data_IF_432115004977
#
_entry.id   IF_432115004977
#
_cell.length_a   1.000
_cell.length_b   1.000
_cell.length_c   1.000
_cell.angle_alpha   90.00
_cell.angle_beta   90.00
_cell.angle_gamma   90.00
#
_symmetry.space_group_name_H-M   'P 1'
#
loop_
_entity.id
_entity.type
_entity.pdbx_description
1 polymer ?
#
# COMPACT_ATOMS: atom_id res chain seq x y z
N UNK A 1 -5.15 -9.56 5.98
CA UNK A 1 -6.31 -10.19 5.64
C UNK A 1 -7.42 -9.59 5.06
N UNK A 2 -6.96 -8.40 4.57
CA UNK A 2 -8.60 -7.98 4.67
C UNK A 2 -8.59 -6.52 3.18
N UNK A 3 -7.77 -6.59 2.28
CA UNK A 3 -7.98 -5.57 1.33
C UNK A 3 -8.88 -5.19 0.67
N UNK A 4 -10.49 -6.54 0.66
CA UNK A 4 -11.73 -6.26 0.02
C UNK A 4 -12.63 -6.81 1.27
N UNK A 5 -12.29 -6.23 2.17
CA UNK A 5 -13.41 -6.15 3.16
C UNK A 5 -14.24 -5.02 3.48
N UNK A 6 -15.58 -4.99 3.20
CA UNK A 6 -16.33 -3.98 3.02
C UNK A 6 -16.86 -3.18 1.77
N UNK A 7 -16.60 -3.85 0.66
CA UNK A 7 -16.73 -3.00 -0.89
C UNK A 7 -17.70 -3.96 -1.01
N UNK A 8 -19.10 -3.23 -1.89
CA UNK A 8 -19.98 -3.88 -2.41
C UNK A 8 -19.64 -4.58 -3.74
N UNK A 9 -18.57 -3.70 -4.67
CA UNK A 9 -18.30 -4.18 -5.77
C UNK A 9 -17.09 -5.76 -5.60
N UNK A 10 -16.80 -5.91 -6.69
CA UNK A 10 -15.82 -6.77 -6.86
C UNK A 10 -14.77 -6.10 -6.37
N UNK A 11 -14.32 -7.12 -6.09
CA UNK A 11 -12.06 -7.00 -5.04
C UNK A 11 -11.15 -7.24 -6.53
N UNK A 12 -10.76 -6.10 -6.74
CA UNK A 12 -10.13 -6.13 -7.91
C UNK A 12 -8.05 -5.67 -7.41
N UNK A 13 -7.30 -6.63 -7.93
CA UNK A 13 -5.48 -6.39 -7.66
C UNK A 13 -5.11 -6.31 -9.11
N UNK A 14 -4.69 -5.81 -9.18
CA UNK A 14 -3.48 -5.43 -10.44
C UNK A 14 -2.28 -5.56 -9.86
N UNK A 15 -1.09 -6.45 -10.57
CA UNK A 15 0.15 -6.44 -10.15
C UNK A 15 0.98 -6.33 -11.36
N UNK A 16 1.86 -4.93 -11.44
CA UNK A 16 2.24 -4.89 -12.41
C UNK A 16 4.25 -4.95 -12.15
N UNK A 17 4.79 -5.21 -12.72
CA UNK A 17 6.44 -5.48 -12.61
C UNK A 17 6.91 -4.37 -14.21
N UNK A 18 7.90 -3.53 -13.42
CA UNK A 18 8.62 -3.02 -14.64
C UNK A 18 9.94 -2.56 -14.02
N UNK A 19 10.81 -3.00 -15.41
CA UNK A 19 12.40 -2.44 -15.15
C UNK A 19 12.42 -1.30 -15.17
N UNK A 20 13.35 -0.21 -14.12
CA UNK A 20 13.91 1.30 -14.37
C UNK A 20 15.12 1.12 -13.56
N UNK A 21 15.88 2.20 -14.53
CA UNK A 21 16.98 2.29 -14.23
C UNK A 21 17.66 1.58 -13.20
N UNK A 22 18.29 0.63 -13.20
CA UNK A 22 18.62 -0.34 -11.88
C UNK A 22 17.42 -0.72 -10.70
N UNK A 23 16.70 -0.61 -11.03
CA UNK A 23 15.76 -1.31 -10.06
C UNK A 23 14.00 -1.93 -11.05
N UNK A 24 13.79 -2.82 -9.88
CA UNK A 24 12.71 -3.58 -10.46
C UNK A 24 11.25 -2.85 -9.41
N UNK A 25 10.43 -2.17 -10.58
CA UNK A 25 9.11 -1.70 -10.10
C UNK A 25 8.08 -2.55 -9.65
N UNK A 26 7.54 -2.73 -8.80
CA UNK A 26 6.48 -3.57 -8.71
C UNK A 26 5.16 -2.54 -8.11
N UNK A 27 4.10 -2.47 -8.89
CA UNK A 27 2.78 -2.01 -8.41
C UNK A 27 1.90 -2.77 -8.14
N UNK A 28 1.25 -2.12 -7.43
CA UNK A 28 0.39 -3.28 -6.49
C UNK A 28 -0.94 -1.98 -6.70
N UNK A 29 -2.28 -2.33 -7.40
CA UNK A 29 -3.43 -1.62 -7.01
C UNK A 29 -4.42 -2.47 -6.77
N UNK A 30 -5.28 -1.74 -5.66
CA UNK A 30 -6.24 -2.54 -5.30
C UNK A 30 -7.16 -1.40 -5.49
N UNK A 31 -8.76 -2.19 -5.94
CA UNK A 31 -9.84 -0.95 -5.83
C UNK A 31 -11.05 -0.43 -4.68
N UNK A 32 -9.87 -0.98 -3.31
CA UNK A 32 -10.49 -1.24 -1.79
C UNK A 32 -11.41 0.21 -1.58
N UNK A 33 -11.72 0.06 -0.19
CA UNK A 33 -12.08 1.37 0.16
C UNK A 33 -11.04 2.53 0.72
N UNK A 34 -10.11 2.08 -0.24
CA UNK A 34 -9.18 3.23 0.82
C UNK A 34 -8.57 3.02 2.00
N UNK A 35 -7.26 3.52 2.51
CA UNK A 35 -6.40 3.11 3.10
C UNK A 35 -7.00 4.29 4.73
N UNK A 36 -7.65 5.57 4.03
CA UNK A 36 -8.25 6.61 5.14
C UNK A 36 -9.34 5.92 5.86
N UNK A 37 -10.26 5.65 4.99
CA UNK A 37 -11.62 4.92 5.74
C UNK A 37 -11.52 3.26 5.92
N UNK A 38 -10.84 2.81 5.49
CA UNK A 38 -10.07 1.11 6.34
C UNK A 38 -9.35 1.76 7.62
N UNK A 39 -8.67 2.93 7.84
CA UNK A 39 -8.40 3.12 9.01
C UNK A 39 -9.23 4.12 9.95
N UNK A 40 -9.96 4.71 9.58
CA UNK A 40 -11.45 5.02 10.52
C UNK A 40 -12.28 3.86 11.05
N UNK A 41 -12.56 3.02 10.17
CA UNK A 41 -12.98 2.02 10.59
C UNK A 41 -12.58 0.69 11.63
N UNK A 42 -11.16 0.59 11.02
CA UNK A 42 -10.46 0.08 12.12
C UNK A 42 -9.84 0.33 13.45
N UNK A 43 -10.00 1.76 13.53
CA UNK A 43 -10.17 3.02 14.86
C UNK A 43 -11.33 2.99 15.92
N UNK A 44 -12.27 2.47 14.93
CA UNK A 44 -13.30 1.95 15.77
C UNK A 44 -13.69 0.28 16.06
N UNK A 45 -13.01 -0.35 15.52
CA UNK A 45 -12.79 -2.15 16.03
C UNK A 45 -11.26 -2.21 17.50
N UNK A 46 -12.10 -2.29 18.35
CA UNK A 46 -10.85 -2.65 19.94
C UNK A 46 -9.85 -3.39 19.65
N UNK A 47 -9.62 -3.87 18.58
CA UNK A 47 -9.03 -5.48 18.44
C UNK A 47 -7.35 -4.76 17.33
N UNK A 48 -6.76 -3.84 17.88
CA UNK A 48 -6.14 -3.34 17.09
C UNK A 48 -4.74 -3.99 17.88
N UNK A 49 -4.23 -4.92 17.60
CA UNK A 49 -2.60 -5.60 17.48
C UNK A 49 -1.91 -4.96 16.34
N UNK A 50 -1.14 -3.75 16.35
CA UNK A 50 -0.69 -3.39 15.33
C UNK A 50 1.13 -4.38 15.64
N UNK A 51 0.51 -5.17 14.53
CA UNK A 51 1.62 -6.54 14.79
C UNK A 51 3.27 -6.24 14.93
N UNK A 52 3.84 -6.27 15.45
CA UNK A 52 5.27 -5.98 15.44
C UNK A 52 6.22 -6.35 13.96
N UNK A 53 6.19 -7.42 13.15
CA UNK A 53 6.26 -7.59 11.66
C UNK A 53 6.10 -6.56 11.05
N UNK A 54 4.78 -6.12 10.93
CA UNK A 54 4.96 -4.86 9.81
C UNK A 54 5.80 -3.97 10.43
N UNK A 55 5.95 -2.98 11.76
CA UNK A 55 7.03 -2.10 12.14
C UNK A 55 7.97 -2.74 11.93
N UNK A 56 8.82 -3.83 12.25
CA UNK A 56 10.00 -4.95 11.56
C UNK A 56 10.28 -4.57 10.13
N UNK A 57 9.17 -4.55 9.21
CA UNK A 57 8.85 -4.59 8.04
C UNK A 57 9.47 -3.01 7.65
N UNK A 58 8.72 -1.96 7.93
CA UNK A 58 8.73 -0.62 7.65
C UNK A 58 10.25 -0.13 8.17
N UNK A 59 11.03 -0.52 9.28
CA UNK A 59 12.31 0.05 9.76
C UNK A 59 13.15 -0.51 8.93
N UNK A 60 13.02 -1.60 8.47
CA UNK A 60 14.20 -2.53 7.35
C UNK A 60 13.89 -1.59 5.82
N UNK A 61 12.71 -1.29 5.23
CA UNK A 61 12.72 -0.35 4.55
C UNK A 61 13.05 0.55 4.21
N UNK A 62 13.09 1.54 5.38
CA UNK A 62 13.54 3.09 5.73
C UNK A 62 15.06 2.75 5.81
N UNK A 63 15.78 1.35 6.23
CA UNK A 63 17.00 1.73 6.37
C UNK A 63 17.62 1.65 4.84
N UNK A 64 16.92 0.62 4.12
CA UNK A 64 17.12 0.25 2.58
C UNK A 64 16.97 1.57 1.82
N UNK A 65 15.86 2.70 1.76
CA UNK A 65 15.59 3.58 1.14
C UNK A 65 16.55 4.76 1.43
N UNK A 66 17.66 4.73 2.57
CA UNK A 66 18.35 5.55 2.75
C UNK A 66 19.75 5.93 2.51
N UNK A 67 19.76 4.56 1.59
CA UNK A 67 20.82 4.31 0.82
C UNK A 67 21.45 4.67 -0.59
N UNK A 68 20.42 4.44 -1.54
CA UNK A 68 19.84 4.78 -2.44
C UNK A 68 19.64 6.11 -2.99
N UNK A 69 18.80 6.98 -2.05
CA UNK A 69 18.04 7.89 -2.23
C UNK A 69 17.01 7.47 -2.59
N UNK A 70 16.32 6.46 -3.08
CA UNK A 70 15.11 6.24 -3.77
C UNK A 70 14.06 5.83 -2.96
N UNK A 71 12.90 6.05 -3.03
CA UNK A 71 11.96 5.72 -2.31
C UNK A 71 11.10 4.40 -2.15
N UNK A 72 12.18 3.19 -2.12
CA UNK A 72 11.88 2.04 -2.15
C UNK A 72 10.50 1.51 -1.97
N UNK A 73 9.38 2.16 -0.90
CA UNK A 73 8.18 1.75 -1.20
C UNK A 73 7.31 3.33 -1.15
N UNK A 74 6.64 3.61 -1.74
CA UNK A 74 5.12 4.61 -2.11
C UNK A 74 3.97 4.10 -1.66
N UNK A 75 3.16 4.73 -1.11
CA UNK A 75 2.00 3.92 -1.04
C UNK A 75 1.02 5.49 -1.32
N UNK A 76 0.32 5.26 -2.30
CA UNK A 76 -0.72 6.51 -3.06
C UNK A 76 -2.37 6.09 -2.78
N UNK A 77 -2.84 7.06 -2.45
CA UNK A 77 -4.52 6.75 -1.69
C UNK A 77 -5.24 7.14 -3.57
N UNK A 78 -5.76 6.24 -3.82
CA UNK A 78 -6.65 6.71 -5.33
C UNK A 78 -7.87 6.56 -4.86
N UNK A 79 -8.12 8.19 -5.07
CA UNK A 79 -9.57 8.88 -4.98
C UNK A 79 -10.16 9.17 -6.35
N UNK A 80 -11.68 9.52 -6.81
CA UNK A 80 -12.18 9.41 -7.53
C UNK A 80 -12.36 11.45 -7.70
N UNK A 81 -12.67 11.89 -8.82
CA UNK A 81 -12.94 13.53 -9.14
C UNK A 81 -14.07 14.14 -8.27
N UNK A 82 -14.60 13.00 -7.12
CA UNK A 82 -15.80 13.64 -6.36
C UNK A 82 -14.77 13.57 -4.90
N UNK A 83 -13.58 13.14 -4.67
CA UNK A 83 -12.81 12.95 -3.88
C UNK A 83 -13.06 11.75 -3.06
N UNK A 84 -13.86 10.92 -3.57
CA UNK A 84 -14.39 9.50 -2.93
C UNK A 84 -12.88 8.33 -3.16
N UNK A 85 -12.33 7.84 -1.82
CA UNK A 85 -11.56 6.74 -1.95
C UNK A 85 -12.16 5.50 -2.67
N UNK A 86 -11.12 5.51 -3.73
CA UNK A 86 -11.78 4.45 -4.74
C UNK A 86 -10.74 3.15 -4.91
N UNK A 87 -9.83 3.33 -4.31
CA UNK A 87 -8.51 2.07 -3.83
C UNK A 87 -7.50 2.56 -3.94
N UNK A 88 -6.47 1.84 -3.38
CA UNK A 88 -4.63 2.24 -3.38
C UNK A 88 -3.59 1.99 -4.09
N UNK A 89 -3.25 2.17 -4.29
CA UNK A 89 -1.83 1.86 -5.51
C UNK A 89 -0.16 2.03 -4.11
N UNK A 90 0.04 0.47 -4.25
CA UNK A 90 1.39 0.55 -3.66
C UNK A 90 2.37 0.32 -4.73
N UNK A 91 3.72 0.91 -4.58
CA UNK A 91 4.56 0.71 -5.32
C UNK A 91 5.83 0.37 -4.46
N UNK A 92 6.63 -0.76 -4.80
CA UNK A 92 7.78 -1.15 -4.11
C UNK A 92 8.83 -1.11 -5.58
N UNK A 93 9.96 -0.51 -5.14
CA UNK A 93 11.25 -0.69 -6.25
C UNK A 93 12.36 -1.55 -4.85
N UNK A 94 12.79 -2.50 -6.10
CA UNK A 94 13.80 -3.34 -5.51
C UNK A 94 15.32 -2.99 -6.59
N UNK A 95 15.79 -2.71 -6.08
CA UNK A 95 17.57 -2.63 -6.80
C UNK A 95 17.84 -3.99 -7.26
N UNK A 96 18.63 -4.19 -8.09
CA UNK A 96 19.46 -5.01 -8.33
C UNK A 96 20.74 -5.47 -8.80
#
# INVERSE_FOLDING_TARGET
KHGFKNIEKRGHLEISFEERDGYIECSLIDNGIGREKANELQQKSESFHKSTALLVTQERLDLLTKIENIKLIEIIDLTSENGEAIGTKVIIRIPY
#
